data_IF_999672570508
#
_entry.id   IF_999672570508
#
_cell.length_a   1.000
_cell.length_b   1.000
_cell.length_c   1.000
_cell.angle_alpha   90.00
_cell.angle_beta   90.00
_cell.angle_gamma   90.00
#
_symmetry.space_group_name_H-M   'P 1'
#
loop_
_entity.id
_entity.type
_entity.pdbx_description
1 polymer ?
#
# COMPACT_ATOMS: atom_id res chain seq x y z
N UNK A 1 0.12 7.91 9.56
CA UNK A 1 -0.53 7.25 9.39
C UNK A 1 -1.88 6.22 10.09
N UNK A 2 -2.20 7.17 9.95
CA UNK A 2 -3.92 6.51 10.82
C UNK A 2 -4.83 6.69 9.73
N UNK A 3 -4.48 6.75 8.07
CA UNK A 3 -5.27 6.45 6.77
C UNK A 3 -5.32 4.72 7.17
N UNK A 4 -4.68 4.51 7.15
CA UNK A 4 -4.44 2.90 6.86
C UNK A 4 -5.65 1.36 7.75
N UNK A 5 -5.80 2.00 9.02
CA UNK A 5 -6.50 1.33 10.35
C UNK A 5 -7.76 0.94 9.76
N UNK A 6 -8.55 1.83 9.29
CA UNK A 6 -9.89 1.27 8.05
C UNK A 6 -9.84 0.48 7.24
N UNK A 7 -8.77 0.86 5.91
CA UNK A 7 -8.96 0.67 5.07
C UNK A 7 -7.90 -0.89 5.07
N UNK A 8 -7.33 -1.63 6.03
CA UNK A 8 -6.87 -2.39 6.55
C UNK A 8 -7.77 -3.92 6.44
N UNK A 9 -9.49 -3.74 6.90
CA UNK A 9 -10.02 -4.72 6.65
C UNK A 9 -10.35 -4.98 5.85
N UNK A 10 -10.76 -3.87 5.10
CA UNK A 10 -11.26 -4.14 3.48
C UNK A 10 -10.24 -4.68 2.70
N UNK A 11 -9.04 -4.70 2.87
CA UNK A 11 -7.54 -5.41 2.41
C UNK A 11 -7.53 -6.45 2.73
N UNK A 12 -7.53 -6.69 4.02
CA UNK A 12 -7.87 -8.10 4.70
C UNK A 12 -8.46 -9.15 4.04
N UNK A 13 -9.64 -8.44 3.06
CA UNK A 13 -10.44 -9.53 2.20
C UNK A 13 -9.55 -9.60 0.84
N UNK A 14 -8.90 -11.01 0.74
CA UNK A 14 -8.36 -11.89 -0.16
C UNK A 14 -8.68 -11.90 -1.36
N UNK A 15 -9.98 -11.47 -1.18
CA UNK A 15 -11.05 -11.30 -2.84
C UNK A 15 -10.20 -10.05 -3.75
N UNK A 16 -9.49 -10.30 -4.81
CA UNK A 16 -9.51 -8.64 -5.42
C UNK A 16 -10.58 -7.95 -6.31
N UNK A 17 -11.84 -8.81 -6.75
CA UNK A 17 -13.03 -8.03 -6.50
C UNK A 17 -13.58 -7.37 -5.19
N UNK A 18 -13.75 -7.78 -4.15
CA UNK A 18 -14.08 -6.84 -3.03
C UNK A 18 -13.45 -5.98 -2.76
N UNK A 19 -12.06 -6.11 -3.19
CA UNK A 19 -10.76 -4.62 -2.81
C UNK A 19 -11.27 -3.91 -4.05
N UNK A 20 -11.69 -4.38 -4.94
CA UNK A 20 -11.90 -3.13 -6.57
C UNK A 20 -13.30 -2.17 -5.68
N UNK A 21 -14.22 -3.01 -5.46
CA UNK A 21 -15.40 -2.30 -5.27
C UNK A 21 -15.52 -1.56 -3.94
N UNK A 22 -14.72 -2.20 -2.58
CA UNK A 22 -14.29 -1.14 -1.56
C UNK A 22 -13.54 -0.15 -2.21
N UNK A 23 -12.49 -0.11 -2.95
CA UNK A 23 -12.04 0.97 -3.59
C UNK A 23 -12.96 2.11 -4.39
N UNK A 24 -13.64 1.90 -5.04
CA UNK A 24 -14.94 2.24 -5.34
C UNK A 24 -15.80 2.63 -4.98
N UNK A 25 -16.08 2.33 -4.57
CA UNK A 25 -17.07 3.18 -3.10
C UNK A 25 -16.67 3.96 -2.25
N UNK A 26 -15.11 3.94 -1.84
CA UNK A 26 -14.32 5.36 -1.20
C UNK A 26 -13.73 6.12 -2.26
N UNK A 27 -13.65 5.91 -3.05
CA UNK A 27 -13.62 7.23 -4.54
C UNK A 27 -14.79 7.59 -4.62
N UNK A 28 -16.02 7.07 -4.62
CA UNK A 28 -17.14 8.07 -4.74
C UNK A 28 -17.54 8.88 -3.39
N UNK A 29 -17.14 8.34 -2.48
CA UNK A 29 -17.76 8.81 -1.50
C UNK A 29 -17.02 10.09 -1.14
N UNK A 30 -15.14 10.13 -1.84
CA UNK A 30 -14.33 11.19 -1.54
C UNK A 30 -14.76 12.08 -2.48
N UNK A 31 -15.00 11.81 -3.56
CA UNK A 31 -16.12 12.47 -4.98
C UNK A 31 -16.93 13.72 -4.50
N UNK A 32 -17.64 13.23 -3.71
CA UNK A 32 -18.35 14.00 -2.80
C UNK A 32 -18.22 15.03 -1.70
N UNK A 33 -16.93 15.18 -1.40
CA UNK A 33 -16.58 15.88 -0.36
C UNK A 33 -15.23 16.28 -1.07
N UNK A 34 -14.42 16.23 -2.13
CA UNK A 34 -13.75 16.95 -2.69
C UNK A 34 -13.18 16.27 -4.20
N UNK A 35 -13.93 17.21 -4.88
CA UNK A 35 -13.60 16.89 -6.62
C UNK A 35 -11.98 16.51 -7.12
N UNK A 36 -11.06 17.33 -6.19
CA UNK A 36 -9.62 16.72 -6.60
C UNK A 36 -9.23 16.18 -6.32
N UNK A 37 -9.51 15.77 -4.72
CA UNK A 37 -9.28 14.03 -4.68
C UNK A 37 -9.52 13.16 -4.81
N UNK A 38 -11.00 13.78 -5.26
CA UNK A 38 -11.52 11.52 -6.03
C UNK A 38 -10.77 11.97 -7.42
N UNK A 39 -10.56 12.82 -8.03
CA UNK A 39 -9.74 12.37 -9.21
C UNK A 39 -8.16 11.48 -9.23
N UNK A 40 -7.54 12.46 -7.82
CA UNK A 40 -6.58 11.52 -7.89
C UNK A 40 -6.78 10.29 -7.52
N UNK A 41 -7.56 9.67 -7.08
CA UNK A 41 -7.88 8.38 -6.55
C UNK A 41 -8.34 7.77 -7.67
N UNK A 42 -8.93 7.98 -8.45
CA UNK A 42 -9.51 7.46 -9.77
C UNK A 42 -8.32 7.25 -10.83
N UNK A 43 -7.56 8.57 -10.99
CA UNK A 43 -5.85 7.98 -11.84
C UNK A 43 -5.51 6.91 -11.23
N UNK A 44 -5.08 6.89 -9.60
CA UNK A 44 -4.38 5.95 -8.71
C UNK A 44 -4.87 4.32 -8.88
N UNK A 45 -6.28 4.59 -8.76
CA UNK A 45 -6.16 3.27 -9.22
C UNK A 45 -5.97 1.75 -9.41
N UNK A 46 -5.34 1.81 -10.76
CA UNK A 46 -4.91 0.85 -11.37
C UNK A 46 -3.42 0.34 -10.95
N UNK A 47 -3.02 1.62 -10.53
CA UNK A 47 -1.36 1.57 -9.53
C UNK A 47 -1.75 1.04 -8.35
N UNK A 48 -2.23 1.47 -7.70
CA UNK A 48 -2.70 1.35 -6.23
C UNK A 48 -3.05 -0.23 -6.05
N UNK A 49 -4.03 -0.58 -6.66
CA UNK A 49 -4.63 -1.88 -6.87
C UNK A 49 -3.73 -2.45 -7.90
N UNK A 50 -2.32 -2.85 -8.33
CA UNK A 50 -1.25 -3.34 -9.42
C UNK A 50 -1.03 -4.78 -8.70
N UNK A 51 -1.09 -4.87 -7.30
CA UNK A 51 -0.65 -6.11 -6.44
C UNK A 51 -1.72 -7.23 -6.27
N UNK A 52 -2.49 -6.82 -6.41
CA UNK A 52 -4.07 -8.07 -6.50
C UNK A 52 -3.72 -8.79 -7.50
N UNK A 53 -3.01 -8.24 -8.83
CA UNK A 53 -2.26 -9.10 -9.92
C UNK A 53 -1.65 -10.23 -9.63
N UNK A 54 -1.00 -10.12 -7.97
CA UNK A 54 -0.39 -11.40 -7.53
C UNK A 54 -0.82 -12.38 -6.82
N UNK A 55 -0.52 -13.46 -6.62
CA UNK A 55 -0.82 -14.65 -5.40
C UNK A 55 -1.42 -14.05 -4.19
N UNK A 56 -2.42 -14.40 -3.55
CA UNK A 56 -3.12 -13.67 -2.28
C UNK A 56 -1.59 -14.22 -1.41
N UNK A 57 -0.74 -14.76 -0.85
CA UNK A 57 0.18 -15.29 -0.31
C UNK A 57 1.15 -14.59 -0.62
N UNK A 58 1.54 -13.98 -2.05
CA UNK A 58 2.59 -13.20 -1.91
C UNK A 58 1.70 -10.95 -1.67
N UNK A 59 0.66 -11.11 -1.92
CA UNK A 59 -0.19 -9.59 -1.68
C UNK A 59 0.07 -9.14 -0.51
N UNK A 60 0.52 -9.75 0.63
CA UNK A 60 1.08 -9.38 2.59
C UNK A 60 1.97 -8.67 2.09
N UNK A 61 3.18 -8.86 1.43
CA UNK A 61 4.54 -8.32 1.49
C UNK A 61 4.56 -7.10 0.04
N UNK A 62 3.75 -7.45 -1.04
CA UNK A 62 4.05 -6.45 -1.63
C UNK A 62 2.95 -5.37 -1.65
N UNK A 63 2.08 -5.11 -0.91
CA UNK A 63 1.04 -4.12 -0.78
C UNK A 63 2.18 -2.88 0.33
N UNK A 64 2.99 -3.65 0.72
CA UNK A 64 3.70 -2.41 1.93
C UNK A 64 4.87 -2.49 1.60
N UNK A 65 5.51 -1.19 1.70
CA UNK A 65 6.51 -0.29 1.34
C UNK A 65 7.68 -0.84 2.87
N UNK A 66 6.96 -1.42 3.81
CA UNK A 66 8.14 -1.76 4.73
C UNK A 66 9.70 -1.88 4.47
N UNK A 67 9.66 -2.80 3.65
CA UNK A 67 11.01 -2.91 3.12
C UNK A 67 11.96 -1.36 2.23
N UNK A 68 11.28 -0.39 1.90
CA UNK A 68 11.74 0.80 1.79
C UNK A 68 11.72 1.54 2.70
N UNK A 69 10.76 1.72 3.75
CA UNK A 69 11.06 2.28 5.31
C UNK A 69 12.11 1.76 6.22
N UNK A 70 12.26 0.88 6.23
CA UNK A 70 13.22 0.12 6.63
C UNK A 70 14.85 0.72 6.10
N UNK A 71 14.83 0.59 4.97
CA UNK A 71 16.34 0.84 4.21
C UNK A 71 16.71 2.58 4.48
N UNK A 72 15.70 3.31 4.25
CA UNK A 72 15.36 4.61 4.69
C UNK A 72 15.37 4.91 6.43
N UNK A 73 15.00 4.44 7.13
CA UNK A 73 15.30 4.73 8.66
C UNK A 73 16.95 4.06 8.67
N UNK A 74 17.41 3.39 8.11
CA UNK A 74 18.85 2.88 8.26
C UNK A 74 19.66 4.40 7.79
N UNK A 75 19.47 4.78 6.36
CA UNK A 75 20.16 5.86 6.16
C UNK A 75 20.07 7.42 6.95
N UNK A 76 18.54 7.39 7.44
CA UNK A 76 18.59 8.53 8.27
C UNK A 76 19.39 8.01 9.30
N UNK A 77 19.66 7.13 10.14
CA UNK A 77 20.34 6.75 11.38
C UNK A 77 21.50 7.22 10.79
N UNK A 78 22.53 6.89 9.80
CA UNK A 78 23.89 6.97 9.69
C UNK A 78 23.72 8.22 9.44
N UNK A 79 23.48 8.82 8.81
CA UNK A 79 22.94 10.33 8.42
C UNK A 79 23.08 11.38 9.54
N UNK A 80 22.64 10.91 11.00
CA UNK A 80 22.69 11.55 12.21
C UNK A 80 23.79 11.05 13.19
N UNK A 81 24.20 10.39 12.59
CA UNK A 81 25.87 10.17 13.17
C UNK A 81 27.02 11.23 12.69
N UNK A 82 26.62 11.07 11.07
CA UNK A 82 27.92 12.03 10.65
C UNK A 82 27.76 13.70 10.38
N UNK A 83 25.94 14.18 11.03
CA UNK A 83 25.58 15.30 11.27
C UNK A 83 25.86 16.35 10.21
N UNK A 84 26.92 16.52 9.67
CA UNK A 84 26.82 17.45 8.49
C UNK A 84 27.94 16.82 7.44
N UNK A 85 27.91 17.03 5.81
CA UNK A 85 28.84 16.31 4.63
C UNK A 85 29.34 17.83 4.37
N UNK A 86 30.69 17.35 3.96
CA UNK A 86 31.52 18.54 3.80
C UNK A 86 31.17 18.66 1.66
N UNK A 87 30.51 17.72 0.76
CA UNK A 87 30.02 17.76 0.21
C UNK A 87 28.79 16.99 -0.53
N UNK A 88 27.94 17.05 -1.43
CA UNK A 88 27.19 15.67 -1.96
C UNK A 88 27.33 15.09 -2.28
N UNK A 89 28.55 14.94 -2.91
CA UNK A 89 29.23 13.79 -3.51
C UNK A 89 29.57 12.67 -2.17
N UNK A 90 30.06 13.21 -1.06
CA UNK A 90 30.15 12.50 -0.14
C UNK A 90 28.95 12.43 0.59
N UNK A 91 27.82 12.49 1.07
CA UNK A 91 26.74 12.46 1.30
C UNK A 91 26.21 11.00 0.44
N UNK A 92 26.12 11.09 -1.37
CA UNK A 92 25.73 9.77 -1.95
C UNK A 92 26.48 9.09 -2.03
N UNK A 93 27.71 9.23 -1.48
CA UNK A 93 28.70 8.32 -1.22
C UNK A 93 28.35 6.98 -0.23
N UNK A 94 28.17 7.60 1.03
CA UNK A 94 27.64 7.12 2.04
C UNK A 94 25.67 6.48 1.95
N UNK A 95 25.26 7.08 1.04
CA UNK A 95 24.05 6.33 0.63
C UNK A 95 24.33 5.05 0.12
N UNK A 96 24.78 5.54 -1.17
CA UNK A 96 25.19 4.05 -2.08
C UNK A 96 25.70 3.07 -1.34
N UNK A 97 26.81 3.20 -0.44
CA UNK A 97 27.24 2.27 0.59
C UNK A 97 26.32 1.63 1.20
N UNK A 98 25.44 2.29 2.14
CA UNK A 98 24.53 2.08 2.53
C UNK A 98 23.39 1.06 2.23
N UNK A 99 22.74 1.40 0.77
CA UNK A 99 22.15 0.37 0.00
C UNK A 99 22.87 -0.69 -0.69
N UNK A 100 24.25 -1.15 -1.20
CA UNK A 100 24.62 -1.98 -1.41
C UNK A 100 25.29 -2.79 -0.15
N UNK A 101 25.40 -1.93 1.25
CA UNK A 101 25.26 -3.14 2.15
C UNK A 101 24.00 -3.86 2.61
N UNK A 102 23.31 -3.04 2.37
CA UNK A 102 21.21 -3.65 2.51
C UNK A 102 20.91 -4.52 1.64
N UNK A 103 21.23 -4.32 0.43
CA UNK A 103 21.02 -4.92 -1.11
C UNK A 103 21.78 -6.32 -0.62
N UNK A 104 23.14 -6.58 -0.04
CA UNK A 104 23.94 -7.73 0.24
C UNK A 104 23.16 -8.42 0.92
N UNK A 105 22.86 -8.17 1.98
CA UNK A 105 21.57 -8.55 3.22
C UNK A 105 20.65 -8.86 2.83
N UNK A 106 19.64 -8.27 1.81
CA UNK A 106 18.68 -8.83 1.20
C UNK A 106 18.89 -9.91 0.30
N UNK A 107 19.94 -10.14 -0.76
CA UNK A 107 20.09 -10.95 -1.41
C UNK A 107 20.18 -12.56 -0.29
N UNK A 108 20.85 -12.94 0.56
CA UNK A 108 20.81 -13.58 1.22
C UNK A 108 19.78 -14.33 1.90
N UNK A 109 18.42 -12.88 1.63
CA UNK A 109 17.53 -13.46 2.28
C UNK A 109 16.15 -14.15 1.47
N UNK A 110 15.91 -14.94 1.79
CA UNK A 110 14.40 -15.23 0.84
C UNK A 110 13.28 -14.77 1.33
N UNK A 111 12.79 -14.27 0.82
CA UNK A 111 11.44 -13.24 0.93
C UNK A 111 10.54 -14.06 0.45
N UNK A 112 10.71 -14.75 -0.43
CA UNK A 112 9.27 -15.85 -1.05
C UNK A 112 9.98 -17.19 -0.73
N UNK A 113 9.05 -18.55 0.22
CA UNK A 113 9.52 -19.63 0.18
C UNK A 113 9.43 -20.38 -1.37
N UNK A 114 9.87 -21.51 -1.77
CA UNK A 114 9.92 -21.69 -2.85
C UNK A 114 8.96 -22.06 -3.16
N UNK A 115 7.57 -23.22 -2.73
CA UNK A 115 5.92 -23.27 -2.71
C UNK A 115 5.77 -22.28 -3.35
N UNK A 116 5.61 -20.89 -2.35
CA UNK A 116 4.80 -19.72 -2.54
C UNK A 116 5.55 -18.81 -3.44
N UNK A 117 6.71 -18.75 -4.03
CA UNK A 117 7.31 -18.74 -5.38
C UNK A 117 6.80 -19.63 -7.00
N UNK A 118 6.72 -20.67 -6.41
CA UNK A 118 5.81 -21.41 -7.99
C UNK A 118 4.24 -21.08 -7.61
N UNK A 119 3.39 -20.79 -6.66
CA UNK A 119 2.81 -20.33 -6.88
C UNK A 119 2.17 -18.56 -8.00
N UNK A 120 3.62 -18.17 -7.51
CA UNK A 120 3.63 -16.87 -8.53
C UNK A 120 3.34 -16.77 -9.83
N UNK A 121 3.60 -18.16 -10.73
CA UNK A 121 3.35 -18.46 -11.87
C UNK A 121 2.12 -19.69 -12.41
N UNK A 122 1.32 -19.43 -11.08
CA UNK A 122 0.42 -19.88 -11.11
C UNK A 122 -0.79 -19.45 -11.52
N UNK A 123 -1.75 -19.70 -12.92
CA UNK A 123 -3.08 -19.36 -13.05
C UNK A 123 -4.10 -18.62 -12.00
N UNK A 124 -4.31 -17.73 -11.77
CA UNK A 124 -5.16 -16.88 -10.71
C UNK A 124 -6.44 -17.74 -10.70
N UNK A 125 -6.89 -18.45 -10.13
CA UNK A 125 -8.33 -19.22 -9.60
C UNK A 125 -9.60 -18.33 -10.00
N UNK A 126 -10.35 -18.42 -10.58
CA UNK A 126 -11.28 -17.59 -10.92
C UNK A 126 -12.32 -17.75 -9.84
N UNK A 127 -12.49 -16.52 -9.05
CA UNK A 127 -13.28 -16.71 -8.12
C UNK A 127 -14.56 -15.72 -8.07
N UNK A 128 -15.82 -16.33 -7.87
CA UNK A 128 -17.16 -15.84 -7.98
C UNK A 128 -17.15 -14.57 -7.65
N UNK A 129 -18.32 -13.29 -7.95
CA UNK A 129 -18.06 -12.01 -7.91
C UNK A 129 -19.17 -12.34 -6.49
N UNK A 130 -18.80 -11.23 -5.72
CA UNK A 130 -19.33 -11.07 -4.56
C UNK A 130 -20.83 -10.86 -4.44
N UNK A 131 -21.15 -11.67 -3.46
CA UNK A 131 -23.16 -11.28 -3.06
C UNK A 131 -23.68 -9.55 -3.00
N UNK A 132 -24.84 -9.25 -3.66
CA UNK A 132 -24.80 -8.20 -3.36
C UNK A 132 -25.20 -7.74 -1.81
N UNK A 133 -25.17 -8.71 -0.66
CA UNK A 133 -25.52 -8.19 0.76
C UNK A 133 -23.73 -7.67 0.99
N UNK A 134 -22.74 -8.55 0.23
CA UNK A 134 -21.25 -8.59 0.59
C UNK A 134 -20.77 -6.54 -0.19
N UNK A 135 -21.44 -6.53 -0.89
CA UNK A 135 -21.69 -5.22 -1.88
C UNK A 135 -22.04 -4.26 -0.91
N UNK A 136 -23.00 -4.13 -0.27
CA UNK A 136 -23.82 -3.21 0.56
C UNK A 136 -22.74 -3.11 1.68
N UNK A 137 -22.58 -4.18 2.28
CA UNK A 137 -21.83 -4.17 3.33
C UNK A 137 -20.53 -3.55 3.39
N UNK A 138 -19.73 -3.84 2.07
CA UNK A 138 -18.55 -2.87 1.56
C UNK A 138 -18.95 -1.13 1.85
N UNK A 139 -19.63 -1.36 0.94
CA UNK A 139 -20.06 0.59 0.64
C UNK A 139 -20.60 0.88 1.87
N UNK A 140 -21.58 0.43 2.90
CA UNK A 140 -21.67 1.03 4.53
C UNK A 140 -20.20 1.43 5.20
N UNK A 141 -19.49 0.41 4.95
CA UNK A 141 -17.86 0.21 5.42
C UNK A 141 -16.92 1.73 4.84
N UNK A 142 -16.92 1.52 3.70
CA UNK A 142 -16.24 2.77 3.23
C UNK A 142 -16.72 4.25 3.62
N UNK A 143 -18.35 4.49 3.81
CA UNK A 143 -18.81 5.52 4.37
C UNK A 143 -18.23 5.56 5.26
N UNK A 144 -18.41 5.00 6.09
CA UNK A 144 -17.65 4.83 7.89
C UNK A 144 -16.29 5.12 7.57
N UNK A 145 -15.26 4.69 6.94
CA UNK A 145 -13.80 5.20 7.07
C UNK A 145 -13.65 6.34 6.68
N UNK A 146 -14.71 7.29 5.42
CA UNK A 146 -14.62 8.12 4.75
C UNK A 146 -15.05 9.29 5.58
N UNK A 147 -16.04 8.99 6.71
CA UNK A 147 -16.69 10.07 7.52
C UNK A 147 -15.50 10.15 8.72
N UNK A 148 -14.82 9.44 9.05
CA UNK A 148 -14.09 9.27 10.27
C UNK A 148 -13.04 9.75 10.14
N UNK A 149 -12.30 9.53 8.66
CA UNK A 149 -11.04 10.64 7.88
C UNK A 149 -11.64 11.88 7.96
N UNK A 150 -12.86 12.51 7.39
CA UNK A 150 -13.35 13.62 7.40
C UNK A 150 -13.18 14.45 8.61
N UNK A 151 -13.97 14.19 9.93
CA UNK A 151 -14.26 14.52 11.08
C UNK A 151 -12.78 14.60 11.76
N UNK A 152 -11.28 13.46 11.67
CA UNK A 152 -10.58 13.60 12.25
C UNK A 152 -9.70 14.83 11.46
N UNK A 153 -10.06 15.22 10.30
CA UNK A 153 -9.25 16.45 9.36
C UNK A 153 -9.89 17.26 9.55
N UNK A 154 -11.27 17.50 10.16
CA UNK A 154 -12.17 18.73 9.94
C UNK A 154 -12.36 19.55 8.63
N UNK A 155 -12.44 18.25 7.87
CA UNK A 155 -12.46 18.98 6.68
C UNK A 155 -14.19 18.63 6.40
N UNK A 156 -14.71 20.33 5.73
CA UNK A 156 -15.94 20.10 5.41
C UNK A 156 -16.92 19.51 3.98
N UNK A 157 -17.88 19.25 4.74
CA UNK A 157 -18.15 18.26 3.17
C UNK A 157 -18.68 19.62 1.73
N UNK A 158 -18.47 19.89 0.78
CA UNK A 158 -19.22 21.38 0.09
C UNK A 158 -20.23 20.69 -0.66
#
# INVERSE_FOLDING_TARGET
>A
SACLVGSEMCIRDRSPVLVRACYQEATEEVLKISRAAGNVLLEAEEAALAYLAFPATHRTKIRTNNVQERANREIKRRYRVVQSFPSRESMLRLTCASLMETEGQWSQQRVFSEASAAEGFAEPADRPAPTEGRRRALGRRAREIVDEIVERRGLKKE
#
